data_IF_259068932040
#
_entry.id   IF_259068932040
#
_cell.length_a   1.000
_cell.length_b   1.000
_cell.length_c   1.000
_cell.angle_alpha   90.00
_cell.angle_beta   90.00
_cell.angle_gamma   90.00
#
_symmetry.space_group_name_H-M   'P 1'
#
loop_
_entity.id
_entity.type
_entity.pdbx_description
1 polymer ?
#
# COMPACT_ATOMS: atom_id res chain seq x y z
N UNK A 1 22.04 11.47 8.41
CA UNK A 1 23.28 10.99 8.21
C UNK A 1 23.89 10.12 6.86
N UNK A 2 22.68 9.95 6.09
CA UNK A 2 22.89 8.89 4.84
C UNK A 2 22.86 9.79 3.60
N UNK A 3 22.08 11.07 3.89
CA UNK A 3 22.52 12.17 2.42
C UNK A 3 23.65 12.52 2.32
N UNK A 4 24.69 13.00 3.56
CA UNK A 4 25.85 12.64 3.18
C UNK A 4 26.77 12.12 2.69
N UNK A 5 26.44 11.58 2.67
CA UNK A 5 27.50 10.33 2.10
C UNK A 5 27.39 10.13 0.71
N UNK A 6 25.97 10.36 -0.02
CA UNK A 6 26.07 10.14 -0.99
C UNK A 6 25.95 11.32 -2.10
N UNK A 7 25.43 12.74 -1.48
CA UNK A 7 25.54 13.76 -2.79
C UNK A 7 26.74 14.76 -1.94
N UNK A 8 27.65 14.30 -1.03
CA UNK A 8 29.03 15.12 -0.37
C UNK A 8 28.37 16.27 -0.25
N UNK A 9 27.19 16.99 0.10
CA UNK A 9 26.49 18.01 0.53
C UNK A 9 26.35 18.11 1.93
N UNK A 10 26.42 18.60 3.02
CA UNK A 10 25.75 18.25 4.33
C UNK A 10 24.23 19.25 3.95
N UNK A 11 23.08 19.02 4.17
CA UNK A 11 21.65 19.64 4.98
C UNK A 11 22.59 20.23 5.67
N UNK A 12 22.46 21.82 5.70
CA UNK A 12 22.10 22.94 6.62
C UNK A 12 20.82 23.42 6.67
N UNK A 13 20.64 22.76 8.42
CA UNK A 13 19.11 23.43 8.62
C UNK A 13 19.42 24.94 8.91
N UNK A 14 18.97 25.44 8.16
CA UNK A 14 18.91 26.68 8.22
C UNK A 14 17.61 27.30 9.09
N UNK A 15 17.96 27.16 10.42
CA UNK A 15 16.63 27.29 11.47
C UNK A 15 16.38 29.01 11.10
N UNK A 16 14.91 29.16 9.92
CA UNK A 16 14.93 30.40 9.75
C UNK A 16 14.00 31.36 10.97
N UNK A 17 14.19 31.81 11.88
CA UNK A 17 13.26 32.73 12.84
C UNK A 17 13.02 33.40 12.05
N UNK A 18 11.52 34.01 12.06
CA UNK A 18 10.58 34.76 11.59
C UNK A 18 11.29 35.53 11.03
N UNK A 19 11.07 35.80 9.22
CA UNK A 19 11.19 37.06 8.59
C UNK A 19 10.22 37.92 8.27
N UNK A 20 9.81 39.09 9.19
CA UNK A 20 8.73 40.02 9.07
C UNK A 20 9.20 40.63 8.09
N UNK A 21 8.63 40.87 6.53
CA UNK A 21 8.59 41.74 5.97
C UNK A 21 7.89 41.71 4.75
N UNK A 22 6.63 42.50 4.89
CA UNK A 22 5.63 42.80 3.38
C UNK A 22 6.02 42.88 2.31
N UNK A 23 5.49 42.15 1.49
CA UNK A 23 5.53 42.98 -0.39
C UNK A 23 5.77 41.77 -1.27
N UNK A 24 4.79 41.37 -1.86
CA UNK A 24 4.63 40.74 -3.05
C UNK A 24 4.06 39.07 -3.28
N UNK A 25 3.16 39.43 -2.55
CA UNK A 25 2.17 37.94 -2.58
C UNK A 25 1.69 37.08 -3.69
N UNK A 26 2.32 37.51 -5.42
CA UNK A 26 2.30 36.96 -6.23
C UNK A 26 3.08 36.50 -6.89
N UNK A 27 4.59 36.67 -6.29
CA UNK A 27 5.71 35.81 -6.58
C UNK A 27 6.10 34.57 -6.21
N UNK A 28 5.43 33.78 -5.02
CA UNK A 28 5.54 32.75 -4.29
C UNK A 28 4.75 31.29 -4.43
N UNK A 29 3.46 32.20 -5.09
CA UNK A 29 2.44 30.96 -5.13
C UNK A 29 3.17 29.48 -5.91
N UNK A 30 3.57 30.26 -7.02
CA UNK A 30 4.13 28.85 -7.73
C UNK A 30 5.18 27.75 -7.33
N UNK A 31 5.87 28.51 -6.19
CA UNK A 31 6.80 27.89 -5.65
C UNK A 31 6.45 26.88 -4.49
N UNK A 32 5.14 26.95 -3.93
CA UNK A 32 4.55 26.29 -2.82
C UNK A 32 3.37 25.77 -3.48
N UNK A 33 3.54 24.88 -4.99
CA UNK A 33 2.89 23.37 -4.90
C UNK A 33 3.39 22.62 -4.43
N UNK A 34 3.31 21.88 -3.37
CA UNK A 34 4.00 20.71 -2.72
C UNK A 34 2.80 19.91 -2.83
N UNK A 35 3.34 19.03 -3.81
CA UNK A 35 2.46 17.84 -4.56
C UNK A 35 2.65 16.87 -3.48
N UNK A 36 1.69 16.48 -3.12
CA UNK A 36 1.44 15.17 -1.41
C UNK A 36 1.08 14.22 -2.35
N UNK A 37 0.90 13.85 -3.80
CA UNK A 37 0.48 12.71 -4.54
C UNK A 37 1.69 11.79 -4.17
N UNK A 38 2.86 12.40 -4.94
CA UNK A 38 4.27 11.80 -4.84
C UNK A 38 4.71 10.86 -3.79
N UNK A 39 4.13 11.58 -2.56
CA UNK A 39 4.89 11.11 -1.58
C UNK A 39 3.94 10.10 -1.01
N UNK A 40 2.50 9.71 -1.62
CA UNK A 40 2.06 8.71 -1.67
C UNK A 40 1.97 7.43 -2.19
N UNK A 41 2.92 7.45 -3.24
CA UNK A 41 3.24 5.86 -4.01
C UNK A 41 3.47 4.72 -3.49
N UNK A 42 4.79 5.42 -2.73
CA UNK A 42 5.15 4.19 -1.67
C UNK A 42 4.60 3.40 -0.74
N UNK A 43 3.35 4.20 -0.53
CA UNK A 43 2.46 3.39 0.50
C UNK A 43 1.10 2.77 -0.22
N UNK A 44 1.35 3.16 -1.52
CA UNK A 44 -0.02 3.01 -2.39
C UNK A 44 0.51 1.29 -3.11
N UNK A 45 1.73 1.48 -3.15
CA UNK A 45 2.36 0.38 -3.95
C UNK A 45 2.44 -1.08 -2.78
N UNK A 46 3.00 -0.53 -1.32
CA UNK A 46 2.38 -1.57 -0.46
C UNK A 46 1.25 -2.43 -0.18
N UNK A 47 -0.10 -0.78 -0.47
CA UNK A 47 -1.13 -1.51 -0.59
C UNK A 47 -1.44 -2.54 -0.94
N UNK A 48 -1.22 -2.21 -2.56
CA UNK A 48 -1.98 -3.05 -3.66
C UNK A 48 -1.37 -4.52 -3.66
N UNK A 49 0.16 -4.41 -3.23
CA UNK A 49 0.77 -5.73 -3.01
C UNK A 49 0.55 -6.36 -1.69
N UNK A 50 -0.02 -5.90 -0.74
CA UNK A 50 -0.38 -6.84 0.26
C UNK A 50 -2.12 -7.22 -0.18
N UNK A 51 -3.02 -6.48 -0.35
CA UNK A 51 -3.76 -7.11 -1.18
C UNK A 51 -3.76 -8.46 -2.18
N UNK A 52 -2.82 -8.12 -3.00
CA UNK A 52 -2.48 -9.26 -4.21
C UNK A 52 -2.17 -10.36 -3.29
N UNK A 53 -1.28 -10.14 -2.20
CA UNK A 53 -0.66 -11.01 -1.55
C UNK A 53 -1.88 -12.07 -0.80
N UNK A 54 -2.63 -11.22 -0.14
CA UNK A 54 -4.01 -12.06 0.52
C UNK A 54 -4.81 -12.85 -0.35
N UNK A 55 -5.61 -12.20 -1.33
CA UNK A 55 -6.28 -12.93 -2.68
C UNK A 55 -5.75 -14.45 -3.30
N UNK A 56 -3.96 -14.23 -3.72
CA UNK A 56 -3.09 -15.26 -4.10
C UNK A 56 -3.29 -16.49 -3.12
N UNK A 57 -2.52 -15.47 -1.59
CA UNK A 57 -2.92 -16.79 -0.86
C UNK A 57 -4.42 -17.50 -0.58
N UNK A 58 -5.44 -16.73 -0.77
CA UNK A 58 -6.53 -17.16 -0.93
C UNK A 58 -6.99 -18.34 -1.80
N UNK A 59 -6.50 -17.46 -2.97
CA UNK A 59 -6.65 -18.46 -3.98
C UNK A 59 -5.96 -19.78 -4.15
N UNK A 60 -4.24 -19.67 -3.30
CA UNK A 60 -4.08 -21.33 -3.15
C UNK A 60 -4.71 -22.49 -2.15
N UNK A 61 -5.15 -21.50 -1.59
CA UNK A 61 -6.43 -22.57 -0.28
C UNK A 61 -7.49 -23.34 -0.86
N UNK A 62 -8.07 -22.80 -1.78
CA UNK A 62 -9.22 -23.17 -2.57
C UNK A 62 -8.91 -23.79 -3.96
N UNK A 63 -7.57 -23.50 -4.74
CA UNK A 63 -7.40 -24.59 -5.78
C UNK A 63 -6.97 -26.01 -5.57
N UNK A 64 -5.67 -25.61 -4.00
CA UNK A 64 -5.36 -27.16 -4.04
C UNK A 64 -5.90 -27.91 -2.93
N UNK A 65 -6.93 -27.38 -2.02
CA UNK A 65 -8.27 -28.26 -1.67
C UNK A 65 -7.42 -29.00 -0.32
N UNK A 66 -6.25 -28.77 0.22
CA UNK A 66 -5.51 -28.65 1.96
C UNK A 66 -4.80 -29.73 1.35
N UNK A 67 -3.77 -30.55 0.43
CA UNK A 67 -2.71 -31.19 -0.01
C UNK A 67 -1.50 -30.42 0.81
N UNK A 68 -1.22 -29.64 1.16
CA UNK A 68 -0.33 -28.77 1.85
C UNK A 68 -0.02 -30.13 2.72
N UNK A 69 1.78 -30.02 3.21
CA UNK A 69 2.77 -30.50 4.28
C UNK A 69 2.20 -30.03 4.86
N UNK A 70 1.84 -30.11 6.48
CA UNK A 70 1.99 -29.53 7.71
C UNK A 70 2.80 -28.10 7.75
N UNK A 71 4.18 -28.50 7.74
CA UNK A 71 5.12 -27.44 8.03
C UNK A 71 4.56 -25.77 6.70
N UNK A 72 4.18 -26.18 5.66
CA UNK A 72 4.20 -25.36 4.54
C UNK A 72 2.46 -25.18 5.08
N UNK A 73 1.94 -24.93 5.46
CA UNK A 73 0.33 -24.17 5.73
C UNK A 73 0.80 -23.75 7.01
N UNK A 74 1.77 -24.04 8.21
CA UNK A 74 2.35 -23.25 9.62
C UNK A 74 2.82 -21.72 8.56
N UNK A 75 3.62 -21.84 7.48
CA UNK A 75 4.44 -20.71 6.92
C UNK A 75 2.82 -19.43 6.38
N UNK A 76 2.53 -20.43 5.55
CA UNK A 76 1.50 -19.37 4.64
C UNK A 76 0.16 -19.18 5.69
N UNK A 77 -0.01 -19.62 6.91
CA UNK A 77 -0.98 -18.85 8.17
C UNK A 77 -0.21 -17.84 8.65
N UNK A 78 1.23 -18.01 9.10
CA UNK A 78 1.97 -16.92 9.49
C UNK A 78 2.07 -15.87 8.54
N UNK A 79 2.33 -15.83 7.42
CA UNK A 79 1.99 -14.96 6.16
C UNK A 79 0.96 -14.19 5.87
N UNK A 80 -0.18 -14.95 6.41
CA UNK A 80 -1.41 -14.08 6.05
C UNK A 80 -2.01 -13.53 6.93
N UNK A 81 -1.44 -14.01 8.47
CA UNK A 81 -1.67 -13.20 9.58
C UNK A 81 -0.47 -11.55 9.87
N UNK A 82 0.08 -11.79 9.12
CA UNK A 82 1.24 -10.88 8.78
C UNK A 82 0.65 -9.76 7.76
N UNK A 83 0.00 -10.66 6.39
CA UNK A 83 -0.39 -9.59 5.70
C UNK A 83 -2.18 -9.00 6.44
N UNK A 84 -2.82 -9.21 7.14
CA UNK A 84 -3.75 -9.15 7.72
C UNK A 84 -3.31 -7.61 8.95
N UNK A 85 -2.34 -8.06 9.42
CA UNK A 85 -1.54 -6.90 10.07
C UNK A 85 -1.08 -5.25 10.21
N UNK A 86 -0.81 -6.62 8.27
CA UNK A 86 0.16 -4.80 7.61
C UNK A 86 -1.14 -4.30 6.85
N UNK A 87 -2.51 -4.87 7.07
CA UNK A 87 -3.76 -4.16 6.12
C UNK A 87 -4.29 -3.70 7.25
N UNK A 88 -4.11 -3.71 8.54
CA UNK A 88 -4.75 -2.97 10.10
C UNK A 88 -4.20 -2.02 9.49
N UNK A 89 -2.66 -1.71 9.44
CA UNK A 89 -1.43 -0.50 9.64
C UNK A 89 -1.73 0.87 8.19
N UNK A 90 -2.26 0.20 7.36
CA UNK A 90 -2.59 0.79 5.94
C UNK A 90 -3.92 0.95 5.71
N UNK A 91 -4.58 0.81 6.95
CA UNK A 91 -6.83 0.99 6.91
C UNK A 91 -6.90 2.67 6.73
N UNK A 92 -6.11 3.21 7.67
CA UNK A 92 -5.99 4.90 7.72
C UNK A 92 -5.43 5.96 6.57
N UNK A 93 -4.53 4.84 5.62
CA UNK A 93 -3.84 5.13 4.68
C UNK A 93 -4.95 5.10 3.37
N UNK A 94 -5.88 4.08 3.62
CA UNK A 94 -6.62 3.94 2.71
C UNK A 94 -8.31 4.82 2.85
N UNK A 95 -7.96 5.11 3.75
CA UNK A 95 -9.28 6.06 4.30
C UNK A 95 -8.68 7.30 3.99
N UNK A 96 -7.51 8.00 4.67
CA UNK A 96 -7.24 9.12 4.11
C UNK A 96 -6.93 9.41 2.31
N UNK A 97 -6.55 8.15 1.50
CA UNK A 97 -6.83 8.44 -0.37
C UNK A 97 -8.01 8.66 -0.44
N UNK A 98 -9.13 8.17 0.06
CA UNK A 98 -10.61 8.27 0.11
C UNK A 98 -11.29 9.92 0.18
N UNK A 99 -10.15 10.47 0.56
CA UNK A 99 -10.46 12.03 1.41
C UNK A 99 -12.09 12.10 2.08
N UNK A 100 -12.72 12.91 1.06
CA UNK A 100 -13.88 13.13 1.93
C UNK A 100 -15.05 11.86 1.72
N UNK A 101 -14.90 11.31 0.89
CA UNK A 101 -15.44 10.02 1.24
C UNK A 101 -15.05 9.30 2.44
N UNK A 102 -14.03 9.42 2.90
CA UNK A 102 -13.56 8.48 4.08
C UNK A 102 -14.34 8.51 5.40
N UNK A 103 -15.07 9.79 5.18
CA UNK A 103 -16.60 9.31 6.23
C UNK A 103 -17.31 8.16 6.98
N UNK A 104 -17.16 8.27 5.43
CA UNK A 104 -18.28 6.68 5.30
C UNK A 104 -17.22 5.56 5.37
N UNK A 105 -16.53 4.90 6.55
CA UNK A 105 -15.77 3.93 6.52
C UNK A 105 -16.25 2.56 5.88
N UNK A 106 -17.62 2.57 5.83
CA UNK A 106 -18.44 1.16 5.13
C UNK A 106 -18.02 0.68 3.71
N UNK A 107 -17.45 1.79 2.61
CA UNK A 107 -17.30 1.68 1.32
C UNK A 107 -15.78 0.97 1.12
N UNK A 108 -14.97 0.91 2.36
CA UNK A 108 -13.68 0.86 2.22
C UNK A 108 -13.63 -0.98 3.26
N UNK A 109 -14.36 -1.29 3.62
CA UNK A 109 -15.06 -2.50 4.38
C UNK A 109 -15.87 -2.93 3.16
N UNK A 110 -16.87 -2.73 2.51
CA UNK A 110 -16.95 -3.66 1.36
C UNK A 110 -16.08 -4.01 0.15
N UNK A 111 -15.40 -2.95 -0.01
CA UNK A 111 -14.52 -2.79 -1.44
C UNK A 111 -13.31 -3.82 -1.06
N UNK A 112 -12.68 -3.52 0.07
CA UNK A 112 -11.92 -4.73 0.51
C UNK A 112 -11.51 -5.84 0.08
N UNK A 113 -12.83 -6.81 0.82
CA UNK A 113 -13.38 -8.30 0.37
C UNK A 113 -13.44 -8.39 -1.31
N UNK A 114 -14.05 -7.85 -1.96
CA UNK A 114 -14.86 -7.86 -3.20
C UNK A 114 -13.34 -7.91 -4.05
N UNK A 115 -11.86 -6.98 -3.74
CA UNK A 115 -10.66 -7.09 -3.96
C UNK A 115 -10.05 -8.28 -3.85
N UNK A 116 -9.99 -8.95 -2.59
CA UNK A 116 -9.21 -10.28 -2.56
C UNK A 116 -9.99 -11.18 -3.40
N UNK A 117 -11.43 -11.41 -3.11
CA UNK A 117 -11.70 -12.60 -4.10
C UNK A 117 -11.74 -12.04 -5.23
N UNK A 118 -11.81 -11.29 -6.32
CA UNK A 118 -11.39 -10.96 -7.43
C UNK A 118 -10.38 -11.43 -7.69
N UNK A 119 -8.75 -11.20 -6.95
CA UNK A 119 -7.36 -11.32 -7.18
C UNK A 119 -7.21 -13.08 -6.85
N UNK A 120 -8.58 -13.62 -6.13
CA UNK A 120 -8.00 -14.85 -5.65
C UNK A 120 -8.46 -15.74 -6.56
N UNK A 121 -10.11 -15.40 -7.38
CA UNK A 121 -10.30 -15.94 -8.63
C UNK A 121 -9.61 -15.67 -9.82
N UNK A 122 -8.45 -14.76 -10.10
CA UNK A 122 -8.01 -14.72 -11.44
C UNK A 122 -6.41 -15.51 -11.04
N UNK A 123 -6.41 -15.61 -9.80
CA UNK A 123 -5.11 -16.47 -9.64
C UNK A 123 -5.41 -17.85 -9.57
N UNK A 124 -6.96 -18.16 -9.27
CA UNK A 124 -7.68 -20.11 -9.82
C UNK A 124 -7.50 -20.11 -11.10
N UNK A 125 -8.21 -19.00 -11.80
CA UNK A 125 -8.04 -19.32 -13.52
C UNK A 125 -7.03 -19.43 -14.36
N UNK A 126 -5.90 -18.30 -13.46
CA UNK A 126 -4.81 -18.79 -14.31
C UNK A 126 -3.72 -20.00 -13.67
N UNK A 127 -4.18 -20.72 -12.82
CA UNK A 127 -3.63 -22.00 -12.21
C UNK A 127 -4.20 -22.92 -12.96
N UNK A 128 -5.71 -22.98 -12.98
CA UNK A 128 -6.20 -24.12 -13.99
C UNK A 128 -5.79 -24.04 -15.37
N UNK A 129 -5.80 -22.79 -15.97
CA UNK A 129 -5.14 -22.67 -17.17
C UNK A 129 -4.12 -23.15 -17.48
N UNK A 130 -2.80 -22.69 -16.61
CA UNK A 130 -1.73 -23.33 -16.73
C UNK A 130 -1.47 -24.49 -16.90
N UNK A 131 -2.48 -25.44 -15.55
CA UNK A 131 -2.88 -26.59 -15.48
C UNK A 131 -3.11 -27.71 -16.70
N UNK A 132 -3.88 -26.92 -17.49
CA UNK A 132 -4.36 -27.59 -18.73
C UNK A 132 -3.78 -27.75 -19.92
N UNK A 133 -2.41 -26.88 -19.70
CA UNK A 133 -1.65 -26.78 -20.54
C UNK A 133 -0.84 -27.57 -20.34
N UNK A 134 0.01 -28.01 -19.78
CA UNK A 134 1.18 -29.06 -19.11
C UNK A 134 0.69 -30.61 -18.92
#
# INVERSE_FOLDING_TARGET
MLIKLVTGKGIQFRITSKQTTVESDEKFTDLSVFQWVPLLIPTAMVFAANVGAIGVALGKVIALNGVWASRQVRHEVLGLLFNIWVMALLYPFALAVLGRRGKKSTILLIVLPIAFVAVALAYIALHSLLVNFI
#
